data_IF_874897583836
#
_entry.id   IF_874897583836
#
_cell.length_a   1.000
_cell.length_b   1.000
_cell.length_c   1.000
_cell.angle_alpha   90.00
_cell.angle_beta   90.00
_cell.angle_gamma   90.00
#
_symmetry.space_group_name_H-M   'P 1'
#
loop_
_entity.id
_entity.type
_entity.pdbx_description
1 polymer ?
#
# COMPACT_ATOMS: atom_id res chain seq x y z
N UNK A 1 -17.56 -10.88 -5.77
CA UNK A 1 -17.29 -9.75 -6.80
C UNK A 1 -16.42 -8.75 -5.61
N UNK A 2 -15.41 -8.46 -6.34
CA UNK A 2 -14.29 -7.52 -5.79
C UNK A 2 -14.16 -6.33 -5.79
N UNK A 3 -13.65 -5.32 -4.75
CA UNK A 3 -13.69 -4.07 -4.54
C UNK A 3 -12.06 -3.78 -4.57
N UNK A 4 -11.62 -3.54 -5.30
CA UNK A 4 -9.95 -2.60 -4.74
C UNK A 4 -10.13 -1.09 -4.37
N UNK A 5 -9.35 -0.93 -3.68
CA UNK A 5 -9.46 0.28 -2.87
C UNK A 5 -8.35 0.99 -3.16
N UNK A 6 -8.23 2.45 -3.16
CA UNK A 6 -6.81 3.01 -3.82
C UNK A 6 -5.90 2.31 -4.75
N UNK A 7 -6.98 1.90 -5.92
CA UNK A 7 -6.38 1.14 -6.91
C UNK A 7 -5.20 1.69 -7.72
N UNK A 8 -4.67 3.31 -7.95
CA UNK A 8 -4.11 3.62 -8.43
C UNK A 8 -3.99 3.46 -9.98
N UNK A 9 -3.10 3.22 -11.02
CA UNK A 9 -2.92 2.99 -12.17
C UNK A 9 -3.51 1.65 -12.77
N UNK A 10 -4.04 0.80 -11.98
CA UNK A 10 -4.44 -0.36 -12.07
C UNK A 10 -3.34 -1.58 -12.61
N UNK A 11 -2.05 -1.35 -12.74
CA UNK A 11 -1.79 -2.40 -13.14
C UNK A 11 -1.08 -3.57 -12.04
N UNK A 12 -0.83 -3.22 -11.19
CA UNK A 12 -1.22 -4.54 -9.73
C UNK A 12 -3.07 -4.52 -9.87
N UNK A 13 -3.83 -4.07 -9.93
CA UNK A 13 -5.16 -4.29 -10.06
C UNK A 13 -5.31 -5.69 -11.25
N UNK A 14 -4.69 -5.81 -12.29
CA UNK A 14 -5.06 -6.18 -13.20
C UNK A 14 -4.29 -7.71 -13.09
N UNK A 15 -3.03 -7.85 -12.41
CA UNK A 15 -2.07 -8.79 -12.36
C UNK A 15 -2.34 -9.81 -11.09
N UNK A 16 -3.07 -9.43 -10.35
CA UNK A 16 -3.79 -9.99 -8.90
C UNK A 16 -4.86 -10.44 -9.02
N UNK A 17 -5.70 -9.73 -9.97
CA UNK A 17 -6.94 -9.85 -10.23
C UNK A 17 -7.19 -11.03 -11.51
N UNK A 18 -6.51 -11.25 -12.18
CA UNK A 18 -6.17 -12.38 -13.35
C UNK A 18 -5.63 -13.42 -12.41
N UNK A 19 -4.66 -13.63 -11.87
CA UNK A 19 -4.47 -14.98 -11.24
C UNK A 19 -5.41 -15.25 -10.32
N UNK A 20 -5.87 -14.38 -9.72
CA UNK A 20 -7.50 -15.00 -8.82
C UNK A 20 -8.49 -15.61 -9.98
N UNK A 21 -8.58 -14.93 -11.12
CA UNK A 21 -9.79 -15.49 -11.84
C UNK A 21 -9.39 -16.54 -12.30
N UNK A 22 -8.46 -17.04 -12.11
CA UNK A 22 -7.88 -18.65 -12.20
C UNK A 22 -8.72 -19.39 -11.56
N UNK A 23 -9.56 -19.03 -10.85
CA UNK A 23 -10.66 -19.73 -9.42
C UNK A 23 -11.41 -19.52 -9.14
N UNK A 24 -12.06 -18.30 -10.10
CA UNK A 24 -13.21 -18.28 -9.82
C UNK A 24 -14.09 -18.37 -11.43
N UNK A 25 -14.79 -20.03 -11.73
CA UNK A 25 -15.12 -20.22 -13.15
C UNK A 25 -16.63 -19.45 -13.70
N UNK A 26 -17.34 -18.49 -12.94
CA UNK A 26 -18.36 -17.69 -13.55
C UNK A 26 -18.02 -16.36 -13.61
N UNK A 27 -16.59 -16.31 -13.15
CA UNK A 27 -16.41 -14.50 -13.57
C UNK A 27 -16.43 -13.70 -12.56
N UNK A 28 -15.46 -12.76 -12.54
CA UNK A 28 -15.39 -11.53 -11.30
C UNK A 28 -15.86 -10.73 -11.79
N UNK A 29 -17.17 -9.79 -10.78
CA UNK A 29 -17.54 -8.48 -10.78
C UNK A 29 -16.73 -7.48 -10.03
N UNK A 30 -15.72 -6.30 -10.85
CA UNK A 30 -14.83 -5.87 -10.20
C UNK A 30 -15.38 -4.10 -10.20
N UNK A 31 -14.81 -3.51 -8.40
CA UNK A 31 -15.38 -2.24 -8.41
C UNK A 31 -14.24 -1.63 -7.71
N UNK A 32 -13.46 -0.68 -8.71
CA UNK A 32 -12.31 0.07 -8.12
C UNK A 32 -12.64 1.19 -7.89
N UNK A 33 -11.97 2.05 -6.74
CA UNK A 33 -12.12 3.23 -5.94
C UNK A 33 -10.51 3.94 -5.84
N UNK A 34 -10.33 5.43 -6.02
CA UNK A 34 -9.61 6.08 -6.00
C UNK A 34 -9.30 7.16 -5.52
N UNK A 35 -8.79 7.78 -4.96
CA UNK A 35 -8.55 9.96 -4.54
C UNK A 35 -9.22 10.36 -5.87
N UNK A 36 -9.82 11.23 -5.42
CA UNK A 36 -10.53 12.32 -6.87
C UNK A 36 -9.99 12.86 -7.64
N UNK A 37 -8.30 13.33 -7.09
CA UNK A 37 -7.26 13.93 -7.39
C UNK A 37 -6.15 12.94 -8.19
N UNK A 38 -6.70 11.72 -7.99
CA UNK A 38 -5.29 10.70 -8.58
C UNK A 38 -5.41 10.93 -9.79
N UNK A 39 -5.01 11.58 -10.87
CA UNK A 39 -4.92 11.93 -12.43
C UNK A 39 -3.71 11.01 -12.99
N UNK A 40 -3.72 10.06 -14.10
CA UNK A 40 -3.04 9.15 -14.83
C UNK A 40 -2.51 10.31 -15.63
N UNK A 41 -0.96 10.46 -15.44
CA UNK A 41 -0.33 11.40 -16.42
C UNK A 41 -0.23 10.75 -18.01
N UNK A 42 -0.38 9.75 -17.65
CA UNK A 42 -0.42 9.22 -19.45
C UNK A 42 -1.60 9.10 -20.57
N UNK A 43 -3.01 9.06 -19.70
CA UNK A 43 -4.08 9.23 -19.77
C UNK A 43 -4.60 10.33 -19.86
N UNK A 44 -4.51 10.67 -18.80
CA UNK A 44 -5.98 12.21 -18.20
C UNK A 44 -6.78 11.81 -17.33
N UNK A 45 -7.27 10.67 -17.40
CA UNK A 45 -8.40 10.15 -16.55
C UNK A 45 -7.84 10.08 -15.06
N UNK A 46 -8.99 9.78 -14.21
CA UNK A 46 -8.59 9.26 -12.88
C UNK A 46 -7.90 7.85 -12.74
N UNK A 47 -7.57 7.66 -11.63
CA UNK A 47 -6.90 6.28 -11.11
C UNK A 47 -7.97 5.13 -11.61
N UNK A 48 -9.12 5.50 -10.83
CA UNK A 48 -9.96 4.59 -11.08
C UNK A 48 -10.36 4.07 -12.17
N UNK A 49 -10.28 5.24 -13.34
CA UNK A 49 -11.15 4.83 -14.75
C UNK A 49 -10.04 4.34 -15.53
N UNK A 50 -8.52 4.54 -15.15
CA UNK A 50 -7.98 4.10 -16.00
C UNK A 50 -7.73 2.66 -15.44
N UNK A 51 -7.90 2.58 -14.43
CA UNK A 51 -7.87 0.81 -13.55
C UNK A 51 -9.66 0.31 -14.40
N UNK A 52 -10.64 0.80 -14.31
CA UNK A 52 -11.34 0.10 -15.17
C UNK A 52 -11.18 -0.50 -16.67
N UNK A 53 -10.66 0.79 -17.60
CA UNK A 53 -10.47 0.09 -18.56
C UNK A 53 -9.33 -1.03 -19.14
N UNK A 54 -8.40 -0.34 -17.67
CA UNK A 54 -7.26 -1.79 -18.15
C UNK A 54 -7.56 -3.19 -17.79
N UNK A 55 -8.47 -3.11 -16.84
CA UNK A 55 -9.25 -4.16 -16.28
C UNK A 55 -10.28 -4.93 -17.33
N UNK A 56 -11.12 -4.10 -18.22
CA UNK A 56 -11.69 -4.53 -19.35
C UNK A 56 -10.79 -4.94 -20.87
N UNK A 57 -9.89 -3.99 -20.79
CA UNK A 57 -8.50 -4.55 -22.25
C UNK A 57 -8.16 -5.95 -22.17
N UNK A 58 -7.94 -6.27 -20.15
CA UNK A 58 -7.35 -7.61 -20.18
C UNK A 58 -8.39 -8.40 -20.20
N UNK A 59 -9.99 -8.14 -19.49
CA UNK A 59 -10.63 -9.27 -20.47
C UNK A 59 -10.94 -9.83 -21.57
N UNK A 60 -10.58 -8.19 -22.26
CA UNK A 60 -10.79 -8.35 -23.85
C UNK A 60 -9.91 -9.43 -24.62
N UNK A 61 -8.64 -9.66 -23.86
CA UNK A 61 -7.61 -10.12 -24.28
C UNK A 61 -7.57 -11.72 -23.35
N UNK A 62 -8.56 -12.20 -22.94
CA UNK A 62 -8.41 -13.59 -22.28
C UNK A 62 -8.12 -13.50 -20.99
N UNK A 63 -7.28 -12.70 -20.30
CA UNK A 63 -6.81 -12.79 -19.09
C UNK A 63 -7.69 -12.80 -17.94
N UNK A 64 -8.44 -12.50 -18.07
CA UNK A 64 -9.58 -12.80 -16.61
C UNK A 64 -10.80 -12.86 -17.75
N UNK A 65 -11.66 -13.18 -16.55
CA UNK A 65 -13.60 -13.13 -16.89
C UNK A 65 -14.29 -12.23 -16.24
N UNK A 66 -14.62 -11.27 -16.71
CA UNK A 66 -15.64 -10.02 -16.48
C UNK A 66 -17.23 -10.34 -16.91
N UNK A 67 -18.14 -10.59 -15.48
CA UNK A 67 -19.33 -10.71 -15.37
C UNK A 67 -20.17 -9.70 -16.01
N UNK A 68 -19.60 -8.52 -15.75
CA UNK A 68 -19.96 -7.16 -16.29
C UNK A 68 -18.73 -5.88 -16.23
N UNK A 69 -19.25 -5.38 -16.96
CA UNK A 69 -17.98 -4.01 -17.11
C UNK A 69 -17.67 -3.55 -15.38
N UNK A 70 -15.94 -3.46 -15.60
CA UNK A 70 -15.72 -2.81 -14.04
C UNK A 70 -16.21 -1.04 -13.94
N UNK A 71 -16.83 -1.38 -12.23
CA UNK A 71 -16.97 0.38 -12.21
C UNK A 71 -16.19 0.94 -11.38
N UNK A 72 -15.87 1.95 -11.78
CA UNK A 72 -14.92 3.07 -11.48
C UNK A 72 -15.49 4.18 -10.61
N UNK A 73 -15.11 4.06 -9.31
CA UNK A 73 -15.63 5.58 -8.43
C UNK A 73 -14.26 6.31 -7.78
N UNK A 74 -14.85 7.83 -8.30
CA UNK A 74 -13.68 8.24 -7.07
C UNK A 74 -14.27 8.59 -5.89
N UNK A 75 -13.50 8.06 -5.02
CA UNK A 75 -13.86 8.47 -3.83
C UNK A 75 -12.61 8.76 -2.45
N UNK A 76 -13.04 9.95 -1.73
CA UNK A 76 -11.78 10.18 -0.87
C UNK A 76 -12.46 9.47 0.00
N UNK A 77 -10.94 8.38 0.32
CA UNK A 77 -11.35 7.27 1.44
C UNK A 77 -10.98 7.86 3.19
N UNK A 78 -10.47 8.58 3.44
CA UNK A 78 -9.60 9.52 4.72
C UNK A 78 -11.01 10.58 5.44
N UNK A 79 -11.16 11.09 4.34
CA UNK A 79 -11.83 12.24 4.59
C UNK A 79 -13.73 12.87 4.38
N UNK A 80 -13.70 11.88 3.22
CA UNK A 80 -15.22 12.13 2.21
C UNK A 80 -16.40 10.90 3.17
N UNK A 81 -17.20 11.24 2.74
CA UNK A 81 -18.30 10.66 3.34
C UNK A 81 -19.19 9.27 2.12
N UNK A 82 -18.43 9.48 1.14
CA UNK A 82 -18.82 8.62 0.22
C UNK A 82 -18.92 7.18 0.42
N UNK A 83 -20.03 6.27 0.11
CA UNK A 83 -20.00 4.49 -0.15
C UNK A 83 -18.69 4.54 -0.96
N UNK A 84 -18.20 3.33 -0.38
CA UNK A 84 -17.37 2.64 -1.28
C UNK A 84 -17.63 1.56 -2.37
N UNK A 85 -19.26 1.21 -2.05
CA UNK A 85 -20.14 -0.09 -3.18
C UNK A 85 -21.37 0.89 -2.94
N UNK A 86 -22.36 0.81 -3.66
CA UNK A 86 -23.31 1.02 -4.41
C UNK A 86 -24.56 0.39 -2.89
N UNK A 87 -25.75 0.96 -2.49
CA UNK A 87 -26.35 0.65 -1.60
C UNK A 87 -26.53 -0.51 -1.45
N UNK A 88 -26.97 -1.46 -0.56
CA UNK A 88 -27.28 -2.79 -0.21
C UNK A 88 -26.35 -3.77 -0.97
N UNK A 89 -24.61 -3.81 -1.99
CA UNK A 89 -24.03 -4.15 -1.99
C UNK A 89 -23.17 -4.70 -1.32
N UNK A 90 -22.26 -5.30 -0.97
CA UNK A 90 -21.26 -6.36 -0.71
C UNK A 90 -20.51 -6.97 -1.35
N UNK A 91 -18.73 -6.26 -0.90
CA UNK A 91 -17.85 -7.36 -1.53
C UNK A 91 -17.07 -8.69 -1.43
N UNK A 92 -17.15 -9.55 -1.58
CA UNK A 92 -16.35 -11.04 -1.17
C UNK A 92 -14.79 -10.73 -0.86
N UNK A 93 -14.19 -9.83 -1.80
CA UNK A 93 -13.03 -9.45 -1.39
C UNK A 93 -12.89 -8.13 -1.49
N UNK A 94 -12.27 -7.04 -0.70
CA UNK A 94 -11.90 -6.31 -0.41
C UNK A 94 -10.12 -5.81 -0.80
N UNK A 95 -9.67 -5.71 -1.23
CA UNK A 95 -8.05 -5.14 -1.60
C UNK A 95 -7.51 -3.58 -1.39
N UNK A 96 -6.69 -3.37 -0.74
CA UNK A 96 -6.15 -2.16 0.04
C UNK A 96 -4.49 -2.33 0.21
N UNK A 97 -3.58 -1.85 -0.62
CA UNK A 97 -2.20 -1.77 -0.52
C UNK A 97 -1.99 -0.65 -0.68
N UNK A 98 -0.76 -0.21 -0.28
CA UNK A 98 0.21 1.07 0.04
C UNK A 98 0.21 2.57 -0.92
N UNK A 99 -1.45 2.94 0.32
CA UNK A 99 -1.97 3.53 0.84
C UNK A 99 -2.24 4.58 1.76
N UNK A 100 -2.28 3.33 2.86
CA UNK A 100 -2.80 4.19 3.95
C UNK A 100 -2.14 5.04 4.77
N UNK A 101 -0.92 4.52 4.24
CA UNK A 101 0.19 5.87 4.84
C UNK A 101 0.13 7.81 3.96
N UNK A 102 -0.85 7.81 3.32
CA UNK A 102 -1.21 8.83 2.33
C UNK A 102 -2.29 10.02 3.25
N UNK A 103 -3.39 8.81 4.31
CA UNK A 103 -3.94 9.71 5.14
C UNK A 103 -3.51 11.10 5.29
N UNK A 104 -2.41 11.04 5.77
CA UNK A 104 -1.81 12.97 6.05
C UNK A 104 -2.15 13.64 4.99
N UNK A 105 -2.20 13.01 3.53
CA UNK A 105 -2.16 14.12 2.65
C UNK A 105 -3.28 14.53 2.01
N UNK A 106 -4.39 13.26 2.68
CA UNK A 106 -5.85 14.09 2.37
C UNK A 106 -6.49 14.91 3.58
N UNK A 107 -5.73 14.76 4.26
CA UNK A 107 -6.19 16.11 5.61
C UNK A 107 -6.06 17.20 5.57
N UNK A 108 -5.27 17.96 4.36
CA UNK A 108 -5.14 19.45 4.55
C UNK A 108 -4.41 20.27 5.35
N UNK A 109 -5.16 21.01 6.11
CA UNK A 109 -4.86 21.67 7.24
C UNK A 109 -4.09 20.53 8.44
N UNK A 110 -5.15 19.80 8.94
CA UNK A 110 -5.07 18.89 9.99
C UNK A 110 -4.07 17.49 9.47
N UNK A 111 -3.02 17.76 8.54
CA UNK A 111 -1.92 16.98 8.19
C UNK A 111 -0.73 16.46 9.01
N UNK A 112 -0.84 17.74 10.26
CA UNK A 112 0.27 17.58 11.26
C UNK A 112 -0.43 17.05 12.76
N UNK A 113 -1.47 16.94 12.49
CA UNK A 113 -2.63 16.34 14.07
C UNK A 113 -2.87 15.25 13.88
N UNK A 114 -1.39 14.04 14.97
CA UNK A 114 -1.53 12.89 14.82
C UNK A 114 -3.07 12.05 14.92
N UNK A 115 -3.79 12.92 15.90
CA UNK A 115 -5.17 12.27 16.04
C UNK A 115 -6.30 12.56 14.88
N UNK A 116 -6.30 13.15 14.08
CA UNK A 116 -7.02 13.25 12.87
C UNK A 116 -6.32 12.49 11.82
N UNK A 117 -4.87 12.26 12.02
CA UNK A 117 -4.88 11.46 10.98
C UNK A 117 -4.97 10.07 11.41
N UNK A 118 -5.08 9.42 12.81
CA UNK A 118 -5.62 7.97 13.48
C UNK A 118 -6.98 8.07 12.94
N UNK A 119 -7.62 8.98 13.13
CA UNK A 119 -9.04 9.39 13.09
C UNK A 119 -9.35 9.40 11.32
N UNK A 120 -8.94 9.91 10.36
CA UNK A 120 -8.64 9.57 9.03
C UNK A 120 -8.36 8.15 8.44
N UNK A 121 -7.76 7.17 9.08
CA UNK A 121 -7.43 5.96 8.95
C UNK A 121 -8.65 5.38 9.16
N UNK A 122 -8.73 5.39 10.81
CA UNK A 122 -9.79 4.20 11.27
C UNK A 122 -10.83 4.69 10.38
N UNK A 123 -11.79 5.96 10.16
CA UNK A 123 -12.62 5.93 8.98
C UNK A 123 -12.83 5.19 7.60
N UNK A 124 -11.27 5.49 7.41
CA UNK A 124 -11.10 4.92 5.93
C UNK A 124 -11.33 2.86 5.85
N UNK A 125 -10.54 2.33 7.06
CA UNK A 125 -11.16 0.83 8.16
C UNK A 125 -12.54 0.81 7.57
N UNK A 126 -13.51 2.07 8.80
CA UNK A 126 -14.73 1.81 8.75
C UNK A 126 -15.44 1.31 7.26
N UNK A 127 -15.26 2.50 6.54
CA UNK A 127 -15.78 2.37 5.13
C UNK A 127 -15.47 0.92 4.71
N UNK A 128 -14.28 0.21 4.22
CA UNK A 128 -13.88 -0.99 4.23
C UNK A 128 -14.79 -2.11 4.54
N UNK A 129 -14.67 -2.10 5.77
CA UNK A 129 -15.52 -2.52 6.56
C UNK A 129 -17.06 -2.56 6.75
N UNK A 130 -17.96 -1.68 6.42
CA UNK A 130 -19.16 -1.83 6.04
C UNK A 130 -19.01 -2.14 4.66
N UNK A 131 -17.75 -1.91 3.14
CA UNK A 131 -18.32 -2.84 2.51
C UNK A 131 -17.95 -3.91 2.02
N UNK A 132 -17.37 -4.83 3.32
CA UNK A 132 -17.01 -6.24 3.39
C UNK A 132 -18.33 -6.61 3.21
N UNK A 133 -18.99 -7.98 2.73
CA UNK A 133 -19.45 -8.96 2.97
C UNK A 133 -19.02 -9.58 4.06
N UNK A 134 -20.22 -10.58 4.64
CA UNK A 134 -19.94 -10.78 6.25
C UNK A 134 -18.93 -11.97 6.38
N UNK A 135 -18.84 -12.59 5.18
CA UNK A 135 -18.00 -14.73 4.85
C UNK A 135 -17.03 -13.77 4.16
N UNK A 136 -16.77 -12.46 3.99
CA UNK A 136 -15.57 -11.73 2.86
C UNK A 136 -14.74 -11.29 3.74
N UNK A 137 -13.28 -11.54 2.60
CA UNK A 137 -12.08 -11.26 2.87
C UNK A 137 -11.30 -10.30 2.70
N UNK A 138 -10.81 -9.00 3.65
CA UNK A 138 -10.14 -7.96 3.55
C UNK A 138 -8.66 -8.42 3.46
N UNK A 139 -8.28 -8.07 2.30
CA UNK A 139 -6.45 -7.92 1.97
C UNK A 139 -5.79 -6.41 1.95
N UNK A 140 -5.16 -6.60 2.87
CA UNK A 140 -4.10 -5.48 3.07
C UNK A 140 -2.78 -5.17 3.22
N UNK A 141 -1.92 -4.68 2.46
CA UNK A 141 -0.41 -4.55 2.27
C UNK A 141 0.14 -2.97 2.44
N UNK A 142 0.76 -3.30 3.44
CA UNK A 142 1.20 -1.82 3.94
C UNK A 142 2.50 -1.88 4.82
N UNK A 143 3.53 -0.72 4.49
CA UNK A 143 4.90 -1.03 5.01
C UNK A 143 4.64 -0.75 7.01
N UNK A 144 5.32 -2.06 7.13
CA UNK A 144 5.40 -1.91 8.96
C UNK A 144 6.58 -1.36 9.88
N UNK A 145 5.96 -1.05 10.65
CA UNK A 145 7.53 -0.72 11.89
C UNK A 145 8.06 -1.80 12.73
N UNK A 146 6.86 -2.84 12.84
CA UNK A 146 7.29 -3.70 13.79
C UNK A 146 8.55 -4.33 13.46
N UNK A 147 9.47 -4.80 14.82
CA UNK A 147 10.59 -4.79 14.39
C UNK A 147 11.35 -6.15 15.24
N UNK A 148 9.89 -7.06 15.75
CA UNK A 148 9.84 -8.21 17.12
C UNK A 148 10.93 -9.34 16.79
N UNK A 149 11.13 -9.29 14.87
CA UNK A 149 11.89 -10.15 14.79
C UNK A 149 13.21 -9.56 14.33
N UNK A 150 14.07 -8.30 15.04
CA UNK A 150 15.09 -7.55 14.58
C UNK A 150 15.12 -7.23 13.41
N UNK A 151 14.17 -7.50 12.13
CA UNK A 151 14.22 -6.33 10.58
C UNK A 151 13.95 -5.52 10.96
N UNK A 152 13.80 -4.30 10.79
CA UNK A 152 13.21 -2.94 10.67
C UNK A 152 12.88 -2.75 8.93
N UNK A 153 11.90 -2.02 8.49
CA UNK A 153 11.85 -1.37 7.23
C UNK A 153 12.87 -0.34 6.97
N UNK A 154 13.80 0.23 6.23
CA UNK A 154 14.50 1.38 6.09
C UNK A 154 13.73 2.48 5.81
N UNK A 155 12.66 2.27 4.94
CA UNK A 155 11.75 3.48 4.32
C UNK A 155 10.81 3.88 5.18
N UNK A 156 10.27 3.27 6.04
CA UNK A 156 9.13 3.56 7.08
C UNK A 156 9.98 5.24 7.90
N UNK A 157 10.37 4.79 8.66
CA UNK A 157 11.38 5.57 9.35
C UNK A 157 11.74 7.20 8.55
N UNK A 158 12.64 6.90 7.07
CA UNK A 158 12.76 7.80 6.54
C UNK A 158 11.75 9.14 6.25
N UNK A 159 10.73 8.06 5.45
CA UNK A 159 9.65 8.69 5.05
C UNK A 159 8.76 9.51 5.82
N UNK A 160 8.81 9.12 7.38
CA UNK A 160 8.33 9.54 8.92
C UNK A 160 8.89 10.85 8.79
N UNK A 161 10.27 10.64 8.94
CA UNK A 161 11.19 11.82 9.37
C UNK A 161 11.27 12.99 8.31
N UNK A 162 11.28 12.88 6.95
CA UNK A 162 11.43 13.70 5.76
C UNK A 162 9.90 14.10 5.23
N UNK A 163 9.06 12.81 5.05
CA UNK A 163 7.94 13.22 4.39
C UNK A 163 6.49 12.84 5.40
N UNK A 164 7.20 13.08 6.77
CA UNK A 164 5.79 12.92 7.71
C UNK A 164 4.68 11.68 7.52
N UNK A 165 4.61 10.83 6.41
CA UNK A 165 4.10 9.66 6.42
C UNK A 165 3.94 8.67 7.93
N UNK A 166 2.20 8.20 8.18
CA UNK A 166 2.65 7.42 8.91
C UNK A 166 3.40 5.42 8.81
N UNK A 167 3.81 5.18 9.81
CA UNK A 167 5.06 4.30 9.70
C UNK A 167 3.98 3.03 10.82
N UNK A 168 3.07 2.75 11.06
CA UNK A 168 2.56 1.89 11.68
C UNK A 168 1.07 1.84 11.37
N UNK A 169 0.68 1.65 10.07
CA UNK A 169 -0.63 1.33 9.03
C UNK A 169 -0.93 0.21 9.38
N UNK A 170 -0.17 -0.98 9.45
CA UNK A 170 -0.91 -2.13 9.67
C UNK A 170 -1.53 -2.45 11.13
N UNK A 171 -0.53 -1.71 11.95
CA UNK A 171 -1.37 -1.68 13.50
C UNK A 171 -2.32 -0.91 13.53
N UNK A 172 -2.50 0.41 13.03
CA UNK A 172 -3.67 0.40 13.12
C UNK A 172 -4.79 0.00 12.80
N UNK A 173 -4.58 -0.58 11.55
CA UNK A 173 -6.08 -1.51 11.27
C UNK A 173 -5.82 -2.46 11.83
N UNK A 174 -5.08 -3.24 12.23
CA UNK A 174 -5.33 -4.27 13.29
C UNK A 174 -5.98 -3.74 14.49
N UNK A 175 -5.53 -2.52 14.83
CA UNK A 175 -6.60 -2.19 16.15
C UNK A 175 -7.82 -1.96 16.25
N UNK A 176 -7.87 -1.07 14.60
CA UNK A 176 -9.41 -0.75 14.30
C UNK A 176 -10.26 -1.82 14.45
N UNK A 177 -9.81 -3.10 13.72
CA UNK A 177 -10.71 -4.04 12.90
C UNK A 177 -10.65 -4.72 14.31
N UNK A 178 -9.87 -5.27 15.39
CA UNK A 178 -10.74 -5.97 16.79
C UNK A 178 -11.44 -4.94 17.46
N UNK A 179 -11.46 -3.70 17.23
CA UNK A 179 -12.44 -2.87 18.15
C UNK A 179 -13.81 -3.06 17.16
N UNK A 180 -13.71 -3.41 16.08
CA UNK A 180 -15.18 -3.75 15.08
C UNK A 180 -15.46 -5.42 15.14
N UNK A 181 -14.80 -5.94 16.09
CA UNK A 181 -15.03 -7.33 16.47
C UNK A 181 -14.34 -8.50 15.45
N UNK A 182 -13.74 -7.72 14.75
CA UNK A 182 -13.22 -8.47 13.49
C UNK A 182 -11.99 -9.54 13.89
N UNK A 183 -11.46 -10.46 12.71
CA UNK A 183 -10.49 -11.06 12.81
C UNK A 183 -9.31 -10.67 12.08
N UNK A 184 -8.17 -10.88 12.41
CA UNK A 184 -6.83 -10.18 11.90
C UNK A 184 -5.86 -11.24 11.94
N UNK A 185 -5.45 -11.90 10.44
CA UNK A 185 -4.40 -12.50 10.12
C UNK A 185 -3.06 -12.18 9.83
N UNK A 186 -1.87 -12.03 10.34
CA UNK A 186 -0.88 -11.01 9.83
C UNK A 186 0.51 -11.78 9.36
N UNK A 187 1.01 -11.71 8.59
CA UNK A 187 1.99 -12.20 7.64
C UNK A 187 3.15 -11.26 7.46
N UNK A 188 4.45 -10.88 8.03
CA UNK A 188 5.49 -9.94 7.63
C UNK A 188 6.25 -10.29 6.71
N UNK A 189 6.74 -9.81 5.63
CA UNK A 189 7.38 -10.48 4.62
C UNK A 189 8.55 -9.10 4.38
N UNK A 190 9.80 -9.26 3.86
CA UNK A 190 10.61 -8.27 3.49
C UNK A 190 11.08 -8.47 1.95
N UNK A 191 10.81 -7.54 1.66
CA UNK A 191 11.57 -7.12 0.20
C UNK A 191 12.69 -6.31 0.27
N UNK A 192 13.79 -6.82 -0.60
CA UNK A 192 15.33 -6.07 -0.64
C UNK A 192 14.92 -5.29 -1.77
N UNK A 193 14.88 -4.34 -2.15
CA UNK A 193 14.60 -2.93 -3.07
C UNK A 193 16.02 -2.83 -3.32
N UNK A 194 16.93 -3.07 -4.91
CA UNK A 194 17.81 -2.74 -5.26
C UNK A 194 18.28 -1.01 -5.75
N UNK A 195 18.85 -0.59 -5.16
CA UNK A 195 19.16 0.59 -5.56
C UNK A 195 19.86 0.87 -7.00
N UNK A 196 19.84 1.63 -7.33
CA UNK A 196 20.70 1.96 -8.86
C UNK A 196 22.16 2.20 -8.17
N UNK A 197 23.32 1.81 -9.08
CA UNK A 197 24.73 1.82 -8.44
C UNK A 197 25.13 3.22 -8.97
N UNK A 198 25.31 4.06 -7.81
CA UNK A 198 25.71 5.39 -8.13
C UNK A 198 27.55 5.40 -7.32
N UNK A 199 28.15 6.21 -8.23
CA UNK A 199 29.44 6.53 -7.27
C UNK A 199 29.34 7.52 -6.53
N UNK A 200 30.16 8.67 -6.33
CA UNK A 200 29.98 9.40 -5.35
C UNK A 200 29.45 11.00 -5.93
N UNK A 201 29.68 10.95 -7.45
CA UNK A 201 29.32 12.35 -7.94
C UNK A 201 28.05 11.98 -8.36
N UNK A 202 27.46 11.21 -8.93
CA UNK A 202 26.46 10.80 -8.83
C UNK A 202 25.25 10.91 -7.35
N UNK A 203 25.89 10.39 -6.66
CA UNK A 203 24.65 10.93 -5.12
C UNK A 203 25.19 12.24 -4.78
N UNK A 204 26.16 13.31 -5.01
CA UNK A 204 26.24 14.86 -4.84
C UNK A 204 25.15 15.23 -6.58
N UNK A 205 25.49 14.64 -7.39
CA UNK A 205 24.43 15.26 -8.26
C UNK A 205 22.86 15.02 -8.13
N UNK A 206 22.48 13.90 -7.48
CA UNK A 206 21.47 13.97 -6.54
C UNK A 206 20.21 15.35 -5.68
N UNK A 207 21.63 16.04 -5.26
CA UNK A 207 21.24 16.54 -4.22
C UNK A 207 20.80 18.23 -5.09
N UNK A 208 20.74 17.66 -5.88
CA UNK A 208 21.25 19.45 -6.81
C UNK A 208 19.83 19.06 -7.98
N UNK A 209 18.82 20.33 -7.79
CA UNK A 209 17.61 20.07 -8.74
C UNK A 209 18.04 20.60 -9.53
N UNK A 210 18.99 21.84 -10.16
CA UNK A 210 19.61 22.01 -10.99
C UNK A 210 20.56 21.23 -12.33
N UNK A 211 21.03 20.02 -11.43
CA UNK A 211 21.70 18.83 -12.36
C UNK A 211 20.38 18.15 -12.96
N UNK A 212 19.67 17.95 -12.00
CA UNK A 212 18.86 16.46 -12.39
C UNK A 212 18.29 15.84 -14.31
N UNK A 213 18.10 16.93 -14.96
CA UNK A 213 18.35 16.74 -16.32
C UNK A 213 19.77 16.65 -17.07
N UNK A 214 20.84 16.79 -16.21
CA UNK A 214 22.16 16.15 -16.97
C UNK A 214 22.58 14.84 -16.64
N UNK A 215 21.70 13.96 -15.48
CA UNK A 215 22.16 13.00 -15.03
C UNK A 215 22.43 11.70 -15.78
N UNK A 216 22.97 11.00 -15.86
CA UNK A 216 22.84 9.33 -16.61
C UNK A 216 21.41 8.64 -16.04
N UNK A 217 21.13 7.50 -17.11
CA UNK A 217 20.21 6.80 -16.68
C UNK A 217 20.26 5.80 -15.08
N UNK A 218 21.31 5.42 -14.81
CA UNK A 218 21.20 5.23 -12.85
C UNK A 218 20.83 6.59 -12.30
N UNK A 219 21.09 7.37 -12.39
CA UNK A 219 20.37 8.86 -11.33
C UNK A 219 18.88 9.26 -11.74
N UNK A 220 19.23 9.21 -13.33
CA UNK A 220 17.68 9.31 -13.16
C UNK A 220 16.68 8.03 -12.63
N UNK A 221 16.91 6.77 -12.94
CA UNK A 221 16.51 5.49 -11.83
C UNK A 221 16.64 5.66 -10.34
N UNK A 222 17.15 6.52 -9.86
CA UNK A 222 17.32 6.75 -8.26
C UNK A 222 16.45 7.88 -8.02
N UNK A 223 16.32 9.03 -8.50
CA UNK A 223 15.57 9.91 -8.17
C UNK A 223 13.92 9.51 -8.54
N UNK A 224 13.65 8.84 -9.44
CA UNK A 224 11.98 8.06 -9.86
C UNK A 224 12.03 7.65 -8.38
N UNK A 225 12.98 6.45 -7.88
CA UNK A 225 13.02 5.75 -6.89
C UNK A 225 12.58 6.63 -5.52
N UNK A 226 13.62 7.53 -5.22
CA UNK A 226 13.50 8.35 -4.05
C UNK A 226 11.97 9.72 -4.10
N UNK A 227 11.92 10.08 -5.86
CA UNK A 227 10.46 10.42 -5.48
C UNK A 227 9.61 9.86 -5.47
N UNK A 228 9.60 8.38 -5.73
CA UNK A 228 8.45 7.54 -5.53
C UNK A 228 7.96 7.24 -3.86
N UNK A 229 9.42 7.11 -2.98
CA UNK A 229 9.40 7.12 -1.59
C UNK A 229 8.73 7.89 -0.40
N UNK A 230 9.35 9.41 -1.60
CA UNK A 230 8.44 10.47 -1.05
C UNK A 230 7.06 11.13 -1.34
N UNK A 231 6.67 10.28 -2.35
CA UNK A 231 5.82 11.28 -2.87
C UNK A 231 4.65 11.18 -2.14
N UNK A 232 3.53 12.69 -2.52
CA UNK A 232 2.98 13.32 -1.76
C UNK A 232 2.00 13.43 -2.58
N UNK A 233 0.77 13.13 -2.59
CA UNK A 233 -0.51 13.27 -3.54
C UNK A 233 -1.14 14.37 -3.72
N UNK A 234 -1.38 14.86 -2.17
CA UNK A 234 -2.12 16.65 -1.94
C UNK A 234 -1.19 17.09 -2.82
N UNK A 235 -0.07 16.92 -3.88
CA UNK A 235 0.72 17.98 -4.96
C UNK A 235 1.11 17.11 -5.74
N UNK A 236 0.00 16.91 -6.68
CA UNK A 236 0.64 15.86 -7.32
C UNK A 236 1.01 16.64 -8.65
N UNK A 237 1.10 17.62 -8.70
CA UNK A 237 2.04 18.01 -9.98
C UNK A 237 3.30 18.80 -10.04
N UNK A 238 3.89 18.46 -8.31
CA UNK A 238 4.69 18.87 -8.08
C UNK A 238 6.04 17.17 -7.78
N UNK A 239 6.77 17.70 -7.72
CA UNK A 239 8.36 16.31 -7.27
C UNK A 239 8.16 16.60 -5.94
N UNK A 240 7.79 15.72 -5.58
CA UNK A 240 8.31 15.07 -3.64
C UNK A 240 10.00 15.85 -3.53
N UNK A 241 10.80 15.38 -3.97
CA UNK A 241 12.03 15.85 -4.09
C UNK A 241 12.23 17.61 -3.97
N UNK A 242 11.74 17.78 -5.13
CA UNK A 242 11.83 19.44 -5.18
C UNK A 242 10.70 19.94 -3.90
N UNK A 243 10.15 19.56 -3.31
CA UNK A 243 9.51 20.00 -2.15
C UNK A 243 9.95 20.03 -1.12
N UNK A 244 11.33 18.67 -1.31
CA UNK A 244 12.18 18.52 0.14
C UNK A 244 13.17 19.68 -0.35
N UNK A 245 13.96 19.90 -1.39
CA UNK A 245 15.23 20.58 -1.64
C UNK A 245 14.48 22.17 -1.41
N UNK A 246 13.27 22.36 -1.73
CA UNK A 246 13.18 24.04 -0.89
C UNK A 246 12.87 24.17 0.08
N UNK A 247 12.62 23.09 1.19
CA UNK A 247 12.69 23.30 2.89
C UNK A 247 14.31 22.80 2.85
N UNK A 248 14.69 22.74 2.26
CA UNK A 248 16.81 22.33 2.46
C UNK A 248 16.56 21.17 3.33
N UNK A 249 15.84 20.27 3.08
CA UNK A 249 15.88 18.66 3.33
C UNK A 249 16.47 17.65 2.23
N UNK A 250 16.49 18.25 0.98
CA UNK A 250 16.83 17.37 0.29
C UNK A 250 18.36 16.05 0.53
N UNK A 251 18.85 17.19 0.85
CA UNK A 251 20.46 16.39 1.08
C UNK A 251 20.66 15.80 1.93
N UNK A 252 19.67 15.97 3.20
CA UNK A 252 19.83 15.29 4.27
C UNK A 252 19.00 14.17 3.77
N UNK A 253 17.78 13.94 3.57
CA UNK A 253 17.48 13.16 2.69
C UNK A 253 17.89 11.87 1.71
N UNK A 254 18.60 12.77 1.18
CA UNK A 254 19.88 12.00 -0.16
C UNK A 254 20.85 10.96 0.82
N UNK A 255 21.41 11.61 1.73
CA UNK A 255 22.92 11.09 2.29
C UNK A 255 22.11 10.07 3.41
N UNK A 256 20.63 9.72 3.85
CA UNK A 256 20.39 9.03 4.36
C UNK A 256 20.14 7.71 3.52
N UNK A 257 19.85 7.93 2.80
CA UNK A 257 19.57 6.94 1.71
C UNK A 257 20.89 5.90 1.12
N UNK A 258 21.72 6.86 0.90
CA UNK A 258 23.37 6.72 0.29
C UNK A 258 24.07 5.99 1.45
N UNK A 259 23.80 6.42 3.04
CA UNK A 259 24.21 5.53 4.21
C UNK A 259 23.52 4.06 3.86
N UNK A 260 22.14 4.02 3.46
CA UNK A 260 21.14 2.69 3.60
C UNK A 260 22.18 2.03 2.85
N UNK A 261 22.03 1.97 1.59
CA UNK A 261 22.61 1.64 0.32
C UNK A 261 23.67 0.99 0.61
N UNK A 262 24.52 1.92 1.15
CA UNK A 262 26.17 1.13 1.57
C UNK A 262 26.56 0.28 2.21
N UNK A 263 25.53 0.34 3.52
CA UNK A 263 25.22 -0.53 4.46
C UNK A 263 24.65 -1.62 4.16
N UNK A 264 24.38 -2.35 3.21
CA UNK A 264 23.14 -2.76 2.46
C UNK A 264 23.42 -3.40 1.20
N UNK A 265 24.91 -3.78 0.37
CA UNK A 265 25.27 -4.08 -0.58
C UNK A 265 24.68 -3.39 -1.68
N UNK A 266 24.03 -2.19 -1.50
CA UNK A 266 23.13 -1.62 -2.60
C UNK A 266 21.38 -2.41 -2.24
N UNK A 267 20.90 -2.23 -1.60
CA UNK A 267 19.81 -2.48 -1.46
C UNK A 267 18.98 -1.68 0.11
N UNK A 268 17.57 -1.80 -0.50
CA UNK A 268 16.84 -0.68 0.71
C UNK A 268 16.29 -2.27 1.46
N UNK A 269 15.89 -2.22 3.04
CA UNK A 269 15.08 -3.42 2.78
C UNK A 269 13.79 -2.27 3.03
N UNK A 270 12.96 -3.16 3.04
CA UNK A 270 11.07 -2.50 2.81
C UNK A 270 10.67 -3.69 3.91
N UNK A 271 9.86 -4.03 4.91
CA UNK A 271 9.47 -4.62 5.50
C UNK A 271 8.03 -4.25 5.64
N UNK A 272 6.92 -5.41 5.09
CA UNK A 272 5.32 -5.23 5.14
C UNK A 272 5.17 -6.03 5.65
N UNK A 273 3.89 -5.76 5.96
CA UNK A 273 2.63 -6.16 6.39
C UNK A 273 1.72 -6.86 5.87
N UNK A 274 1.25 -8.34 5.12
CA UNK A 274 0.10 -8.63 4.94
C UNK A 274 -0.94 -8.76 5.61
N UNK A 275 -1.98 -8.17 5.88
CA UNK A 275 -3.07 -8.69 6.48
C UNK A 275 -3.85 -9.21 5.89
N UNK A 276 -4.69 -10.57 6.34
CA UNK A 276 -5.75 -10.75 5.71
C UNK A 276 -6.91 -10.62 7.05
N UNK A 277 -7.96 -9.88 6.97
CA UNK A 277 -9.27 -9.52 7.66
C UNK A 277 -10.88 -9.92 7.41
N UNK A 278 -11.25 -10.85 8.13
CA UNK A 278 -12.95 -11.06 8.60
C UNK A 278 -13.54 -10.99 9.12
N UNK A 279 -14.97 -10.45 9.18
CA UNK A 279 -15.78 -10.28 9.75
C UNK A 279 -16.54 -11.80 10.82
N UNK A 280 -16.17 -12.84 9.79
CA UNK A 280 -16.47 -14.62 10.00
C UNK A 280 -15.22 -15.14 10.90
N UNK A 281 -15.81 -15.80 12.30
CA UNK A 281 -14.78 -16.48 13.27
C UNK A 281 -14.29 -18.23 12.35
N UNK A 282 -15.43 -18.07 11.21
CA UNK A 282 -15.52 -19.38 10.60
C UNK A 282 -13.99 -19.24 9.82
N UNK A 283 -14.10 -18.38 9.36
CA UNK A 283 -13.57 -17.31 8.19
C UNK A 283 -11.61 -17.62 8.55
N UNK A 284 -12.22 -16.86 9.98
CA UNK A 284 -10.57 -16.36 10.64
C UNK A 284 -9.86 -17.68 10.93
N UNK A 285 -10.93 -19.14 11.27
CA UNK A 285 -9.83 -20.57 11.63
C UNK A 285 -8.97 -20.59 10.42
N UNK A 286 -9.90 -20.56 8.86
CA UNK A 286 -8.77 -20.44 8.37
C UNK A 286 -7.49 -19.73 7.69
N UNK A 287 -8.02 -18.46 8.01
CA UNK A 287 -7.06 -17.76 8.35
C UNK A 287 -5.34 -17.84 8.42
N UNK A 288 -5.92 -18.44 9.54
CA UNK A 288 -4.37 -19.02 9.99
C UNK A 288 -3.73 -20.32 9.51
N UNK A 289 -4.81 -21.03 8.86
CA UNK A 289 -3.73 -21.74 8.17
C UNK A 289 -2.80 -21.50 7.11
N UNK A 290 -3.78 -20.45 6.07
CA UNK A 290 -3.42 -19.58 5.34
C UNK A 290 -2.16 -18.72 5.74
N UNK A 291 -1.99 -18.10 6.36
CA UNK A 291 -1.00 -17.30 6.84
C UNK A 291 0.22 -18.11 6.89
N UNK A 292 0.02 -19.82 7.86
CA UNK A 292 0.97 -20.56 7.99
C UNK A 292 1.63 -20.38 6.83
N UNK A 293 0.86 -20.83 5.96
CA UNK A 293 1.33 -21.81 4.59
C UNK A 293 2.15 -20.28 3.84
N UNK A 294 1.83 -19.25 3.85
CA UNK A 294 2.38 -18.06 3.37
C UNK A 294 3.58 -17.63 4.05
N UNK A 295 3.16 -18.07 5.38
CA UNK A 295 4.58 -17.47 6.06
C UNK A 295 5.95 -18.60 5.65
N UNK A 296 5.11 -20.12 5.23
CA UNK A 296 6.20 -20.76 5.25
C UNK A 296 6.88 -20.12 3.75
N UNK A 297 6.18 -20.52 2.43
CA UNK A 297 6.40 -20.04 1.44
C UNK A 297 7.06 -18.69 1.44
N UNK A 298 6.92 -17.80 2.20
CA UNK A 298 7.70 -16.37 1.86
C UNK A 298 9.10 -16.69 3.00
N UNK A 299 9.16 -17.09 3.96
CA UNK A 299 10.70 -17.59 4.33
C UNK A 299 11.45 -18.13 3.21
N UNK A 300 10.98 -19.23 2.63
CA UNK A 300 11.82 -20.16 1.75
C UNK A 300 12.38 -18.96 0.77
N UNK A 301 11.80 -17.73 0.23
CA UNK A 301 12.12 -16.98 -0.78
C UNK A 301 13.05 -15.85 0.01
N UNK A 302 12.72 -15.38 1.40
CA UNK A 302 13.55 -15.07 2.36
C UNK A 302 15.37 -15.42 2.89
N UNK A 303 14.91 -16.58 2.73
CA UNK A 303 16.21 -17.31 2.87
C UNK A 303 16.99 -17.48 1.96
N UNK A 304 16.64 -17.75 0.65
CA UNK A 304 17.12 -17.20 -0.94
C UNK A 304 17.85 -16.04 -0.79
N UNK A 305 17.19 -15.13 -0.42
CA UNK A 305 17.52 -13.44 -0.02
C UNK A 305 18.36 -13.14 1.13
N UNK A 306 18.81 -13.90 1.82
CA UNK A 306 19.04 -13.62 3.26
C UNK A 306 18.45 -12.96 4.68
N UNK A 307 17.15 -13.26 4.50
CA UNK A 307 16.01 -12.47 5.24
C UNK A 307 14.95 -13.28 5.84
N UNK A 308 14.75 -13.19 7.30
CA UNK A 308 13.57 -13.70 7.71
C UNK A 308 12.14 -13.36 8.19
N UNK A 309 11.12 -14.19 7.93
CA UNK A 309 9.85 -13.74 7.99
C UNK A 309 9.07 -14.50 9.31
N UNK A 310 8.28 -13.47 10.10
CA UNK A 310 7.59 -13.66 11.01
C UNK A 310 5.80 -13.73 10.71
N UNK A 311 5.41 -14.23 11.44
CA UNK A 311 3.80 -14.90 11.67
C UNK A 311 3.07 -13.95 12.82
N UNK A 312 2.49 -13.24 12.96
CA UNK A 312 1.58 -12.66 14.19
C UNK A 312 0.15 -12.91 13.69
N UNK A 313 -0.66 -13.55 14.72
CA UNK A 313 -1.74 -13.78 14.86
C UNK A 313 -2.78 -12.91 15.90
N UNK A 314 -3.34 -12.18 15.88
CA UNK A 314 -4.62 -11.16 16.36
C UNK A 314 -5.77 -12.18 16.81
N UNK A 315 -5.97 -12.91 17.53
CA UNK A 315 -7.79 -13.75 17.43
C UNK A 315 -8.10 -12.66 18.24
N UNK A 316 -9.24 -12.57 17.47
CA UNK A 316 -9.83 -11.37 18.29
C UNK A 316 -10.47 -11.99 19.86
N UNK A 317 -9.44 -11.46 21.20
CA UNK A 317 -10.04 -12.17 22.24
C UNK A 317 -11.69 -12.09 22.32
N UNK A 318 -12.49 -12.61 22.71
CA UNK A 318 -13.64 -12.66 23.45
C UNK A 318 -13.72 -11.73 24.39
N UNK A 319 -14.46 -10.37 24.85
CA UNK A 319 -14.38 -9.53 25.59
C UNK A 319 -15.21 -10.11 26.75
N UNK A 320 -14.45 -11.62 27.35
CA UNK A 320 -14.96 -12.41 28.49
C UNK A 320 -14.20 -12.05 29.66
N UNK A 321 -13.95 -10.80 29.88
CA UNK A 321 -13.42 -10.74 31.33
C UNK A 321 -14.45 -9.75 32.03
N UNK A 322 -14.87 -10.61 32.99
CA UNK A 322 -15.91 -9.59 33.97
C UNK A 322 -14.90 -8.52 34.73
#
# INVERSE_FOLDING_TARGET
MILDVSCGPGDYSVAWTSEISRFIPNGITFYCTDYPGGISRETGETYAMTTARKMRAAAENGKLRLVQAPVATDADLFSGRDALMPPGKTADIVHWSHSGYHVRDALGAARNDRRAIEAGLHKAVDKMWAALDQMGLMVSVHETRDNSDGIQSQIAPVSRKYCGKLDDVPEQIAVRIEQLGGCVAVVNFVSPLKFPRLDNAGWERLKLPAQWDRGNVCEARALRLLNFIAYDFSNPGRSALETLAEDGRLAAYVDEYKSIVATNDGYIVVKSAFQMISKSQQVAGKLDDIASQLSEKMRDFSEEMGVETRRIITSGVSADRR
#
